data_IF_144737512886
#
_entry.id   IF_144737512886
#
_cell.length_a   1.000
_cell.length_b   1.000
_cell.length_c   1.000
_cell.angle_alpha   90.00
_cell.angle_beta   90.00
_cell.angle_gamma   90.00
#
_symmetry.space_group_name_H-M   'P 1'
#
loop_
_entity.id
_entity.type
_entity.pdbx_description
1 polymer ?
#
# COMPACT_ATOMS: atom_id res chain seq x y z
N UNK A 1 -41.53 2.29 -47.80
CA UNK A 1 -40.92 2.87 -46.18
C UNK A 1 -39.99 1.64 -46.03
N UNK A 2 -38.86 2.63 -46.47
CA UNK A 2 -37.43 1.46 -45.34
C UNK A 2 -36.10 2.75 -45.14
N UNK A 3 -36.62 3.45 -44.27
CA UNK A 3 -35.47 4.77 -43.69
C UNK A 3 -36.14 4.78 -42.12
N UNK A 4 -36.98 4.14 -41.60
CA UNK A 4 -36.91 3.90 -39.79
C UNK A 4 -35.57 2.97 -39.20
N UNK A 5 -35.56 1.83 -39.78
CA UNK A 5 -34.81 0.70 -39.21
C UNK A 5 -33.19 1.17 -39.64
N UNK A 6 -32.70 1.70 -40.26
CA UNK A 6 -31.33 2.12 -40.22
C UNK A 6 -31.09 3.46 -39.10
N UNK A 7 -31.80 4.37 -39.14
CA UNK A 7 -31.22 5.53 -37.89
C UNK A 7 -31.38 4.57 -36.64
N UNK A 8 -32.38 3.73 -35.75
CA UNK A 8 -32.32 3.00 -34.97
C UNK A 8 -31.32 2.03 -34.62
N UNK A 9 -30.87 1.56 -35.34
CA UNK A 9 -29.23 0.39 -35.77
C UNK A 9 -28.09 1.65 -35.48
N UNK A 10 -28.09 2.57 -35.90
CA UNK A 10 -26.85 3.69 -35.86
C UNK A 10 -26.71 4.13 -34.73
N UNK A 11 -27.70 4.12 -33.96
CA UNK A 11 -27.94 5.60 -32.24
C UNK A 11 -27.79 4.04 -31.32
N UNK A 12 -27.98 2.82 -32.05
CA UNK A 12 -27.64 2.11 -30.73
C UNK A 12 -26.22 1.36 -30.34
N UNK A 13 -25.48 1.61 -32.04
CA UNK A 13 -24.30 1.46 -31.98
C UNK A 13 -23.65 2.69 -31.61
N UNK A 14 -23.79 3.43 -31.84
CA UNK A 14 -22.79 4.65 -30.98
C UNK A 14 -23.34 4.76 -29.51
N UNK A 15 -24.18 4.71 -28.97
CA UNK A 15 -24.63 4.20 -27.24
C UNK A 15 -23.71 3.04 -27.18
N UNK A 16 -23.36 2.21 -27.83
CA UNK A 16 -22.25 0.90 -26.94
C UNK A 16 -20.98 1.27 -27.06
N UNK A 17 -20.94 2.11 -28.10
CA UNK A 17 -19.42 2.46 -28.42
C UNK A 17 -19.09 3.72 -27.12
N UNK A 18 -19.85 4.65 -26.85
CA UNK A 18 -20.17 5.43 -25.58
C UNK A 18 -19.86 4.97 -24.09
N UNK A 19 -20.58 3.67 -23.98
CA UNK A 19 -20.66 2.54 -22.90
C UNK A 19 -19.36 2.74 -22.78
N UNK A 20 -18.12 1.85 -23.68
CA UNK A 20 -17.68 1.13 -23.58
C UNK A 20 -16.01 2.39 -23.33
N UNK A 21 -16.01 3.41 -23.48
CA UNK A 21 -15.28 4.62 -23.26
C UNK A 21 -15.39 5.18 -21.95
N UNK A 22 -16.28 4.59 -21.46
CA UNK A 22 -16.63 4.90 -20.03
C UNK A 22 -15.50 3.87 -18.82
N UNK A 23 -15.70 2.38 -19.11
CA UNK A 23 -15.31 1.47 -18.23
C UNK A 23 -14.12 1.03 -18.61
N UNK A 24 -12.93 1.82 -19.02
CA UNK A 24 -11.73 1.84 -19.14
C UNK A 24 -10.59 2.96 -18.47
N UNK A 25 -11.17 3.26 -17.64
CA UNK A 25 -10.42 4.06 -16.76
C UNK A 25 -9.84 3.23 -15.30
N UNK A 26 -8.62 1.96 -15.74
CA UNK A 26 -8.26 1.37 -14.88
C UNK A 26 -8.09 2.12 -13.46
N UNK A 27 -8.93 1.16 -12.47
CA UNK A 27 -9.32 1.62 -11.15
C UNK A 27 -7.87 0.91 -10.32
N UNK A 28 -6.74 1.14 -10.87
CA UNK A 28 -5.03 0.79 -10.28
C UNK A 28 -5.13 1.18 -8.84
N UNK A 29 -5.08 0.77 -7.96
CA UNK A 29 -4.87 1.49 -6.98
C UNK A 29 -3.41 1.73 -6.86
N UNK A 30 -3.02 3.24 -6.50
CA UNK A 30 -1.65 3.80 -6.68
C UNK A 30 -1.01 3.15 -5.20
N UNK A 31 -1.75 2.57 -4.55
CA UNK A 31 -1.14 2.57 -3.34
C UNK A 31 -1.36 0.58 -2.38
N UNK A 32 -0.30 0.81 -1.82
CA UNK A 32 -0.84 -0.86 -1.56
C UNK A 32 -0.86 -0.45 0.67
N UNK A 33 -2.03 -0.85 1.19
CA UNK A 33 -2.25 -0.38 2.74
C UNK A 33 -1.24 -1.13 4.00
N UNK A 34 -0.59 -0.57 4.59
CA UNK A 34 0.23 -0.81 5.55
C UNK A 34 -0.64 -0.58 6.54
N UNK A 35 -1.54 -1.38 7.39
CA UNK A 35 -1.96 -1.52 9.08
C UNK A 35 -1.03 -1.33 10.03
N UNK A 36 -0.38 -0.73 10.77
CA UNK A 36 -0.05 -0.76 11.87
C UNK A 36 -0.88 -0.45 13.29
N UNK A 37 -0.34 -1.76 13.78
CA UNK A 37 -1.50 -2.14 14.44
C UNK A 37 -0.33 -2.43 16.55
N UNK A 38 -0.97 -1.07 17.00
CA UNK A 38 -0.67 -1.16 18.49
C UNK A 38 -0.80 -1.99 19.64
N UNK A 39 -0.42 -3.32 19.47
CA UNK A 39 -0.81 -4.48 20.57
C UNK A 39 0.24 -4.33 21.76
N UNK A 40 0.64 -3.19 21.72
CA UNK A 40 1.61 -3.00 23.09
C UNK A 40 0.48 -2.35 24.14
N UNK A 41 0.70 -2.06 25.28
CA UNK A 41 0.80 -1.45 26.51
C UNK A 41 0.89 -0.12 26.30
N UNK A 42 1.80 0.58 25.38
CA UNK A 42 2.51 1.70 25.71
C UNK A 42 1.79 2.94 24.35
N UNK A 43 1.88 3.87 24.58
CA UNK A 43 1.22 4.46 23.23
C UNK A 43 2.50 5.19 22.21
N UNK A 44 2.22 4.39 20.93
CA UNK A 44 3.36 5.08 19.77
C UNK A 44 3.15 6.33 20.06
N UNK A 45 4.08 6.99 19.74
CA UNK A 45 4.49 8.49 19.70
C UNK A 45 4.91 8.56 18.00
N UNK A 46 5.78 7.84 17.60
CA UNK A 46 6.38 8.08 16.48
C UNK A 46 6.36 6.99 15.48
N UNK A 47 5.76 7.16 13.91
CA UNK A 47 6.04 5.83 13.25
C UNK A 47 6.16 6.53 12.00
N UNK A 48 7.50 5.84 11.67
CA UNK A 48 8.32 6.07 10.29
C UNK A 48 8.62 5.19 9.33
N UNK A 49 8.28 5.65 8.03
CA UNK A 49 8.22 4.81 6.93
C UNK A 49 9.15 5.21 5.92
N UNK A 50 10.54 4.49 5.94
CA UNK A 50 11.01 4.89 4.41
C UNK A 50 11.13 3.60 3.47
N UNK A 51 10.63 4.25 2.38
CA UNK A 51 10.71 3.52 0.86
C UNK A 51 11.56 3.80 0.38
N UNK A 52 12.52 2.84 -0.14
CA UNK A 52 13.54 2.96 -0.96
C UNK A 52 12.98 2.46 -2.50
N UNK A 53 13.32 2.73 -3.73
CA UNK A 53 12.74 2.65 -4.80
C UNK A 53 13.91 2.17 -5.53
N UNK A 54 13.40 1.46 -6.61
CA UNK A 54 14.41 0.66 -7.58
C UNK A 54 14.20 1.40 -9.27
N UNK A 55 15.00 2.55 -9.41
CA UNK A 55 14.49 3.06 -10.86
C UNK A 55 15.89 3.27 -11.16
N UNK A 56 16.41 2.64 -12.21
CA UNK A 56 17.26 2.40 -13.15
C UNK A 56 18.52 3.36 -13.19
N UNK A 57 17.63 4.58 -12.70
CA UNK A 57 18.84 5.89 -12.52
C UNK A 57 19.52 6.69 -11.11
N UNK A 58 18.60 6.48 -10.15
CA UNK A 58 18.68 6.66 -8.91
C UNK A 58 18.00 6.06 -7.84
N UNK A 59 18.56 5.49 -6.73
CA UNK A 59 17.99 5.39 -5.65
C UNK A 59 16.99 6.90 -5.13
N UNK A 60 15.65 6.61 -5.53
CA UNK A 60 14.94 7.41 -4.99
C UNK A 60 14.51 7.27 -3.23
N UNK A 61 14.89 7.85 -2.24
CA UNK A 61 14.06 7.36 -1.24
C UNK A 61 13.38 8.51 -0.85
N UNK A 62 11.96 7.70 -0.29
CA UNK A 62 10.68 8.19 0.27
C UNK A 62 10.87 8.11 1.99
N UNK A 63 10.74 9.56 2.84
CA UNK A 63 10.74 8.76 3.82
C UNK A 63 9.59 9.78 4.33
N UNK A 64 8.50 8.74 4.94
CA UNK A 64 7.18 9.81 5.00
C UNK A 64 7.08 8.86 7.14
N UNK A 65 7.87 10.36 7.62
CA UNK A 65 7.82 10.15 9.03
C UNK A 65 6.77 10.83 9.47
N UNK A 66 5.22 9.98 10.28
CA UNK A 66 4.33 10.64 10.16
C UNK A 66 4.47 10.59 11.91
N UNK A 67 4.39 11.78 12.60
CA UNK A 67 4.47 11.85 14.03
C UNK A 67 2.84 11.41 14.59
N UNK A 68 1.81 10.55 14.20
CA UNK A 68 0.73 10.58 14.82
C UNK A 68 1.34 9.11 15.57
N UNK A 69 0.59 9.53 17.08
CA UNK A 69 0.19 8.77 18.28
C UNK A 69 -0.98 7.75 17.72
N UNK A 70 -0.54 6.26 18.23
CA UNK A 70 -1.30 5.04 18.24
C UNK A 70 -1.67 4.47 19.14
N UNK A 71 -2.84 4.58 20.25
CA UNK A 71 -3.11 4.40 21.53
C UNK A 71 -3.10 2.48 21.73
N UNK A 72 -2.63 2.04 22.65
CA UNK A 72 -2.91 0.61 22.97
C UNK A 72 -4.18 0.23 22.58
N UNK A 73 -3.93 -0.59 21.69
CA UNK A 73 -5.28 -1.64 20.91
C UNK A 73 -5.68 -0.81 19.76
N UNK A 74 -5.16 0.21 19.36
CA UNK A 74 -5.67 0.88 18.14
C UNK A 74 -4.68 0.35 17.01
N UNK A 75 -5.19 0.92 16.05
CA UNK A 75 -4.50 0.73 14.75
C UNK A 75 -4.41 1.80 13.41
N UNK A 76 -3.14 2.37 12.68
CA UNK A 76 -3.57 3.45 11.88
C UNK A 76 -2.99 2.77 10.58
N UNK A 77 -3.56 2.94 8.96
CA UNK A 77 -3.30 3.22 7.69
C UNK A 77 -2.24 4.14 6.96
N UNK A 78 -1.55 3.33 6.58
CA UNK A 78 -0.55 4.03 5.87
C UNK A 78 -0.72 3.17 4.22
N UNK A 79 -0.43 4.36 3.69
CA UNK A 79 -0.38 4.22 2.10
C UNK A 79 1.08 4.28 1.43
N UNK A 80 1.87 2.75 0.91
CA UNK A 80 2.90 2.21 0.32
C UNK A 80 2.84 2.84 -0.85
N UNK A 81 3.52 3.27 -1.93
CA UNK A 81 3.94 3.75 -3.00
C UNK A 81 4.35 2.58 -3.71
N UNK A 82 3.28 2.53 -4.71
CA UNK A 82 3.00 1.84 -6.03
C UNK A 82 4.18 1.04 -6.96
N UNK A 83 5.13 1.92 -6.62
CA UNK A 83 6.69 1.36 -7.72
C UNK A 83 7.58 0.28 -7.28
N UNK A 84 8.38 0.19 -8.11
CA UNK A 84 9.14 -1.14 -7.59
C UNK A 84 9.89 -0.73 -6.48
N UNK A 85 9.45 -1.28 -5.45
CA UNK A 85 9.62 -0.94 -4.20
C UNK A 85 10.73 -1.92 -3.81
N UNK A 86 12.34 -1.66 -3.62
CA UNK A 86 13.19 -2.65 -2.86
C UNK A 86 13.12 -3.01 -1.74
N UNK A 87 13.33 -2.00 -1.09
CA UNK A 87 12.81 -2.26 0.53
C UNK A 87 11.70 -1.04 1.13
N UNK A 88 11.47 -1.53 2.57
CA UNK A 88 10.49 -0.46 3.43
C UNK A 88 11.27 -0.64 4.31
N UNK A 89 11.85 0.31 5.38
CA UNK A 89 11.86 0.60 6.65
C UNK A 89 10.84 0.77 7.16
N UNK A 90 10.43 0.06 7.98
CA UNK A 90 9.56 1.05 9.23
C UNK A 90 9.88 0.76 10.47
N UNK A 91 10.30 2.03 11.47
CA UNK A 91 10.20 2.54 12.51
C UNK A 91 9.23 2.67 12.88
N UNK A 92 8.98 2.18 14.31
CA UNK A 92 7.70 2.81 15.39
C UNK A 92 8.86 2.66 16.71
N UNK A 93 8.40 3.93 17.48
CA UNK A 93 8.89 4.12 18.55
C UNK A 93 7.59 5.07 19.64
N UNK A 94 7.70 4.36 21.09
CA UNK A 94 7.00 4.57 22.40
C UNK A 94 7.86 5.38 23.17
N UNK A 95 7.54 5.21 25.05
CA UNK A 95 8.25 5.89 25.60
C UNK A 95 9.30 5.03 26.12
N UNK A 96 9.03 3.76 26.03
CA UNK A 96 10.36 2.71 26.48
C UNK A 96 11.30 2.68 25.70
N UNK A 97 11.19 2.73 24.06
CA UNK A 97 12.00 2.82 23.17
C UNK A 97 11.46 2.67 21.77
N UNK A 98 11.96 1.98 21.12
CA UNK A 98 11.77 1.58 19.75
C UNK A 98 11.84 0.20 18.80
N UNK A 99 11.12 -0.21 18.04
CA UNK A 99 11.60 -1.32 17.06
C UNK A 99 11.55 -1.06 15.72
N UNK A 100 12.36 -1.71 14.71
CA UNK A 100 12.16 -1.53 13.43
C UNK A 100 12.21 -3.00 12.30
N UNK A 101 11.89 -2.55 11.46
CA UNK A 101 11.93 -3.62 10.84
C UNK A 101 12.20 -3.34 9.09
N UNK A 102 13.02 -4.55 8.73
CA UNK A 102 12.86 -4.23 6.77
C UNK A 102 12.58 -5.27 6.16
N UNK A 103 11.53 -4.91 5.52
CA UNK A 103 11.14 -5.69 4.52
C UNK A 103 10.57 -5.31 3.32
N UNK A 104 10.17 -6.47 2.10
CA UNK A 104 9.91 -6.59 0.90
C UNK A 104 7.96 -6.49 0.86
N UNK A 105 7.74 -6.33 -0.15
CA UNK A 105 5.77 -7.09 -0.68
C UNK A 105 6.49 -7.10 -2.24
N UNK A 106 5.08 -7.79 -2.39
CA UNK A 106 5.18 -8.12 -3.91
C UNK A 106 3.70 -7.35 -4.33
N UNK A 107 3.60 -6.20 -5.57
CA UNK A 107 2.45 -5.68 -5.83
C UNK A 107 2.11 -6.20 -6.93
N UNK A 108 1.14 -6.95 -6.81
CA UNK A 108 -0.08 -7.51 -7.74
C UNK A 108 -0.93 -7.03 -8.34
N UNK A 109 -1.11 -5.93 -9.74
CA UNK A 109 -1.52 -5.53 -10.29
C UNK A 109 -3.22 -6.05 -10.43
N UNK A 110 -3.61 -7.38 -10.15
CA UNK A 110 -4.68 -8.86 -10.78
C UNK A 110 -4.94 -9.45 -9.73
N UNK A 111 -5.64 -9.23 -8.53
CA UNK A 111 -6.16 -10.21 -7.69
C UNK A 111 -6.52 -9.42 -6.36
N UNK A 112 -6.62 -8.18 -6.70
CA UNK A 112 -7.08 -8.18 -4.84
C UNK A 112 -5.89 -7.48 -4.18
N UNK A 113 -6.09 -6.61 -3.06
CA UNK A 113 -4.85 -5.92 -2.70
C UNK A 113 -4.88 -6.99 -1.26
N UNK A 114 -4.50 -7.73 -0.54
CA UNK A 114 -4.43 -8.09 0.98
C UNK A 114 -3.62 -6.67 1.31
N UNK A 115 -4.06 -6.61 2.66
CA UNK A 115 -3.66 -5.40 3.39
C UNK A 115 -2.35 -6.17 4.00
N UNK A 116 -1.08 -5.41 4.69
CA UNK A 116 0.35 -5.56 5.07
C UNK A 116 -0.58 -4.93 6.39
N UNK A 117 -0.42 -5.94 7.63
CA UNK A 117 -0.17 -5.92 8.47
C UNK A 117 0.92 -5.83 9.33
N UNK A 118 1.79 -4.81 10.12
CA UNK A 118 2.29 -4.66 11.09
C UNK A 118 2.23 -4.92 12.55
N UNK A 119 2.22 -5.63 13.53
CA UNK A 119 1.67 -5.48 14.45
C UNK A 119 2.83 -4.88 15.93
N UNK A 120 2.98 -4.30 16.41
CA UNK A 120 3.89 -3.63 17.37
C UNK A 120 3.79 -4.14 18.77
N UNK A 121 4.68 -4.63 19.63
CA UNK A 121 4.41 -5.37 20.61
C UNK A 121 4.82 -4.86 22.02
N UNK A 122 5.68 -3.57 21.31
CA UNK A 122 6.22 -2.52 22.54
C UNK A 122 8.24 -3.15 22.37
N UNK A 123 8.46 -4.09 21.79
CA UNK A 123 9.77 -4.74 21.55
C UNK A 123 10.13 -5.25 20.75
N UNK A 124 8.62 -5.37 19.58
CA UNK A 124 9.41 -6.29 18.31
C UNK A 124 8.16 -5.46 17.08
N UNK A 125 8.17 -5.73 16.14
CA UNK A 125 7.29 -5.61 14.83
C UNK A 125 7.00 -7.36 13.98
N UNK A 126 5.73 -7.44 14.06
CA UNK A 126 5.58 -8.61 13.39
C UNK A 126 4.91 -8.71 12.09
N UNK A 127 5.12 -9.19 10.55
CA UNK A 127 4.51 -8.44 9.53
C UNK A 127 3.62 -9.82 9.31
N UNK A 128 2.05 -9.55 8.89
CA UNK A 128 1.62 -10.41 8.09
C UNK A 128 0.26 -10.08 6.82
N UNK A 129 0.00 -10.35 5.73
CA UNK A 129 -0.90 -10.22 4.70
C UNK A 129 -0.07 -9.30 4.10
N UNK A 130 -0.53 -9.58 2.58
CA UNK A 130 -0.03 -8.25 1.60
C UNK A 130 1.71 -9.06 0.85
N UNK A 131 1.56 -10.85 0.59
CA UNK A 131 2.97 -10.53 0.51
C UNK A 131 3.56 -10.18 1.25
N UNK A 132 4.30 -9.48 2.60
CA UNK A 132 5.00 -8.85 3.31
C UNK A 132 6.27 -10.30 3.71
N UNK A 133 7.48 -9.52 3.47
CA UNK A 133 8.41 -10.29 3.77
C UNK A 133 9.67 -9.97 4.26
N UNK A 134 10.12 -10.51 5.35
CA UNK A 134 11.26 -9.44 6.53
C UNK A 134 12.24 -9.98 5.59
N UNK A 135 13.17 -8.92 5.11
CA UNK A 135 14.49 -9.01 5.07
C UNK A 135 15.82 -9.11 6.33
N UNK A 136 15.91 -10.50 6.26
CA UNK A 136 17.05 -10.43 7.44
C UNK A 136 17.80 -10.45 6.87
N UNK A 137 18.80 -9.49 7.40
CA UNK A 137 19.83 -9.10 6.87
C UNK A 137 20.69 -9.86 8.13
N UNK A 138 21.60 -11.06 7.71
CA UNK A 138 22.87 -11.70 8.40
C UNK A 138 24.02 -10.72 8.36
N UNK A 139 24.08 -10.16 9.17
CA UNK A 139 25.69 -9.45 10.03
C UNK A 139 26.29 -10.71 10.06
N UNK A 140 27.10 -11.29 9.51
CA UNK A 140 27.93 -12.72 9.26
C UNK A 140 29.92 -11.58 9.59
#
# INVERSE_FOLDING_TARGET
MKKGISSILQVAVSCLLLVSLFFGCSDIPSSQALIVVNASENVVSLVSIRQTNISPKKMENSTNALIETIAPGESMTFYLGTSLVDSIRLYISDAEGYASIDFTYEFHMHGGYEDIIASYTGTGITLSGGHAEEIVQDYS
#
